data_IF_549984008559
#
_entry.id   IF_549984008559
#
_cell.length_a   1.000
_cell.length_b   1.000
_cell.length_c   1.000
_cell.angle_alpha   90.00
_cell.angle_beta   90.00
_cell.angle_gamma   90.00
#
_symmetry.space_group_name_H-M   'P 1'
#
loop_
_entity.id
_entity.type
_entity.pdbx_description
1 polymer ?
#
# COMPACT_ATOMS: atom_id res chain seq x y z
N UNK A 1 17.18 -54.31 -15.24
CA UNK A 1 16.81 -53.80 -14.11
C UNK A 1 16.86 -52.95 -12.62
N UNK A 2 17.29 -52.46 -12.35
CA UNK A 2 18.03 -51.76 -11.30
C UNK A 2 16.42 -51.54 -10.26
N UNK A 3 17.10 -52.22 -8.98
CA UNK A 3 15.84 -52.05 -7.86
C UNK A 3 16.17 -50.57 -7.67
N UNK A 4 14.60 -49.98 -6.50
CA UNK A 4 14.80 -48.82 -6.02
C UNK A 4 15.85 -49.09 -4.99
N UNK A 5 16.41 -47.82 -4.86
CA UNK A 5 17.67 -47.47 -3.67
C UNK A 5 16.17 -47.88 -2.10
N UNK A 6 15.89 -48.34 -1.22
CA UNK A 6 15.64 -48.27 -0.17
C UNK A 6 15.79 -46.86 0.26
N UNK A 7 14.98 -46.33 0.63
CA UNK A 7 15.34 -44.61 1.84
C UNK A 7 16.03 -45.11 3.33
N UNK A 8 16.72 -43.51 3.26
CA UNK A 8 17.27 -44.33 4.58
C UNK A 8 16.48 -44.35 5.40
N UNK A 9 16.52 -44.44 6.89
CA UNK A 9 15.89 -44.26 8.16
C UNK A 9 15.49 -42.74 7.84
N UNK A 10 16.81 -41.73 7.93
CA UNK A 10 16.80 -40.08 7.97
C UNK A 10 15.73 -39.51 6.91
N UNK A 11 15.53 -40.41 5.83
CA UNK A 11 14.54 -39.69 4.71
C UNK A 11 13.21 -39.94 4.80
N UNK A 12 12.96 -40.97 5.99
CA UNK A 12 12.02 -41.36 6.29
C UNK A 12 11.42 -40.42 7.14
N UNK A 13 12.32 -40.52 8.08
CA UNK A 13 11.68 -39.06 9.38
C UNK A 13 11.83 -37.97 9.32
N UNK A 14 12.47 -37.18 8.14
CA UNK A 14 12.41 -35.71 6.98
C UNK A 14 10.63 -36.25 6.33
N UNK A 15 10.43 -36.99 5.80
CA UNK A 15 9.32 -37.14 5.59
C UNK A 15 7.73 -37.35 6.00
N UNK A 16 8.25 -37.82 7.02
CA UNK A 16 7.25 -37.85 8.03
C UNK A 16 6.86 -36.48 8.78
N UNK A 17 8.45 -35.98 9.07
CA UNK A 17 8.26 -34.21 9.66
C UNK A 17 7.71 -33.39 8.48
N UNK A 18 7.67 -34.00 7.14
CA UNK A 18 6.85 -33.13 6.10
C UNK A 18 5.69 -33.15 5.93
N UNK A 19 4.73 -34.20 6.42
CA UNK A 19 3.82 -34.66 6.30
C UNK A 19 2.94 -34.41 7.36
N UNK A 20 3.65 -33.76 8.87
CA UNK A 20 2.97 -33.48 10.00
C UNK A 20 2.98 -31.92 9.76
N UNK A 21 3.77 -31.24 9.36
CA UNK A 21 3.59 -29.88 8.55
C UNK A 21 3.08 -29.24 7.67
N UNK A 22 1.91 -30.17 7.00
CA UNK A 22 0.83 -29.91 6.16
C UNK A 22 -0.42 -30.02 6.08
N UNK A 23 -0.95 -28.35 5.86
CA UNK A 23 -2.17 -28.19 6.46
C UNK A 23 -3.23 -28.37 5.74
N UNK A 24 -3.18 -29.36 4.74
CA UNK A 24 -4.17 -29.55 3.93
C UNK A 24 -4.24 -31.40 4.56
N UNK A 25 -3.62 -31.94 4.82
CA UNK A 25 -4.00 -32.98 5.72
C UNK A 25 -4.76 -33.14 6.82
N UNK A 26 -5.33 -31.88 7.07
CA UNK A 26 -6.25 -31.36 8.40
C UNK A 26 -7.48 -31.00 7.56
N UNK A 27 -8.43 -31.44 8.02
CA UNK A 27 -9.98 -31.12 7.25
C UNK A 27 -9.98 -29.77 7.89
N UNK A 28 -10.86 -28.55 7.11
CA UNK A 28 -10.93 -27.36 7.61
C UNK A 28 -12.00 -27.36 8.14
N UNK A 29 -12.76 -27.74 9.28
CA UNK A 29 -14.26 -27.48 9.67
C UNK A 29 -14.57 -26.10 9.68
N UNK A 30 -14.15 -25.30 9.78
CA UNK A 30 -14.29 -23.97 10.18
C UNK A 30 -14.28 -22.80 8.66
N UNK A 31 -13.52 -23.40 7.97
CA UNK A 31 -13.27 -22.98 6.15
C UNK A 31 -15.14 -22.61 5.64
N UNK A 32 -15.46 -21.60 5.48
CA UNK A 32 -16.88 -21.61 4.33
C UNK A 32 -16.37 -21.87 2.75
N UNK A 33 -17.19 -22.89 2.91
CA UNK A 33 -16.69 -23.28 1.19
C UNK A 33 -17.17 -22.56 -0.26
N UNK A 34 -18.61 -21.62 0.30
CA UNK A 34 -19.12 -20.86 -0.73
C UNK A 34 -17.90 -19.21 -0.83
N UNK A 35 -16.86 -19.44 -0.27
CA UNK A 35 -16.30 -17.74 -0.09
C UNK A 35 -14.88 -18.00 -1.43
N UNK A 36 -14.75 -17.39 -2.33
CA UNK A 36 -13.72 -17.51 -3.47
C UNK A 36 -12.76 -15.96 -3.08
N UNK A 37 -11.53 -16.42 -3.23
CA UNK A 37 -10.40 -15.43 -3.41
C UNK A 37 -10.92 -14.65 -4.71
N UNK A 38 -10.43 -13.37 -3.95
CA UNK A 38 -10.12 -12.29 -5.27
C UNK A 38 -8.72 -12.04 -5.92
N UNK A 39 -8.98 -11.81 -7.11
CA UNK A 39 -7.69 -11.93 -8.03
C UNK A 39 -7.00 -10.70 -7.92
N UNK A 40 -7.91 -9.37 -7.44
CA UNK A 40 -7.08 -8.36 -7.21
C UNK A 40 -6.70 -8.08 -5.46
N UNK A 41 -6.46 -8.62 -4.94
CA UNK A 41 -6.05 -8.62 -3.45
C UNK A 41 -4.55 -8.28 -3.69
N UNK A 42 -3.68 -8.74 -4.06
CA UNK A 42 -2.06 -9.09 -4.21
C UNK A 42 -2.08 -7.50 -4.81
N UNK A 43 -1.29 -6.52 -4.14
CA UNK A 43 -1.40 -4.94 -5.04
C UNK A 43 0.17 -4.71 -3.91
N UNK A 44 0.97 -4.17 -4.66
CA UNK A 44 2.08 -3.16 -4.21
C UNK A 44 1.25 -2.09 -3.39
N UNK A 45 2.36 -1.81 -2.86
CA UNK A 45 2.13 -0.54 -2.11
C UNK A 45 1.90 1.25 -3.21
N UNK A 46 2.65 0.74 -3.90
CA UNK A 46 2.67 1.65 -5.22
C UNK A 46 1.14 2.15 -5.97
N UNK A 47 0.53 0.73 -5.94
CA UNK A 47 -1.39 0.64 -7.00
C UNK A 47 -1.78 1.25 -5.62
N UNK A 48 -2.02 0.42 -4.40
CA UNK A 48 -2.67 0.69 -2.88
C UNK A 48 -2.70 2.83 -2.88
N UNK A 49 -1.31 2.98 -3.34
CA UNK A 49 -1.72 4.36 -2.67
C UNK A 49 -1.36 5.20 -4.08
N UNK A 50 -2.17 4.85 -5.57
CA UNK A 50 -2.82 4.99 -6.59
C UNK A 50 -3.87 5.12 -6.70
N UNK A 51 -4.53 3.81 -5.98
CA UNK A 51 -5.87 3.26 -6.10
C UNK A 51 -6.76 4.28 -5.03
N UNK A 52 -6.36 4.86 -4.09
CA UNK A 52 -6.21 5.55 -2.42
C UNK A 52 -6.66 7.10 -2.89
N UNK A 53 -5.54 7.75 -3.92
CA UNK A 53 -5.41 8.62 -4.63
C UNK A 53 -6.53 8.84 -5.33
N UNK A 54 -6.79 8.12 -6.47
CA UNK A 54 -7.84 8.01 -7.49
C UNK A 54 -9.43 8.43 -6.79
N UNK A 55 -9.51 7.39 -5.73
CA UNK A 55 -10.78 7.29 -4.76
C UNK A 55 -11.46 8.69 -4.22
N UNK A 56 -10.27 9.04 -3.83
CA UNK A 56 -10.43 10.37 -2.74
C UNK A 56 -10.70 11.44 -4.55
N UNK A 57 -9.82 11.41 -5.20
CA UNK A 57 -10.15 12.51 -6.40
C UNK A 57 -11.53 12.49 -7.30
N UNK A 58 -11.41 11.25 -6.89
CA UNK A 58 -13.43 11.11 -7.43
C UNK A 58 -14.54 11.58 -6.72
N UNK A 59 -14.42 11.40 -5.23
CA UNK A 59 -15.08 11.65 -4.56
C UNK A 59 -15.31 13.15 -4.46
N UNK A 60 -13.94 14.08 -4.15
CA UNK A 60 -14.04 15.45 -4.73
C UNK A 60 -14.97 15.81 -6.10
N UNK A 61 -15.18 15.00 -7.13
CA UNK A 61 -15.24 14.95 -8.38
C UNK A 61 -17.17 15.04 -8.50
N UNK A 62 -17.68 14.51 -7.57
CA UNK A 62 -18.83 14.02 -7.86
C UNK A 62 -20.10 15.27 -7.47
N UNK A 63 -19.58 16.09 -6.28
CA UNK A 63 -20.83 17.37 -5.79
C UNK A 63 -20.60 18.31 -6.63
N UNK A 64 -20.08 18.20 -8.23
CA UNK A 64 -19.90 19.55 -9.17
C UNK A 64 -20.79 18.57 -10.17
N UNK A 65 -21.21 17.62 -10.54
CA UNK A 65 -22.09 17.24 -11.82
C UNK A 65 -23.47 16.92 -11.29
N UNK A 66 -23.76 17.28 -10.00
CA UNK A 66 -25.52 17.43 -10.20
C UNK A 66 -26.22 18.61 -10.78
N UNK A 67 -25.36 19.90 -10.63
CA UNK A 67 -25.99 20.85 -11.39
C UNK A 67 -26.00 20.52 -13.29
N UNK A 68 -25.64 19.60 -13.81
CA UNK A 68 -25.61 19.82 -15.20
C UNK A 68 -25.73 18.40 -16.13
N UNK A 69 -26.62 17.51 -15.57
CA UNK A 69 -27.34 16.33 -16.00
C UNK A 69 -28.14 15.86 -15.32
N UNK A 70 -29.32 16.52 -15.49
CA UNK A 70 -30.86 16.01 -15.65
C UNK A 70 -31.10 15.94 -17.13
N UNK A 71 -30.69 14.95 -18.02
CA UNK A 71 -31.06 14.17 -19.13
C UNK A 71 -30.54 13.17 -19.44
N UNK A 72 -31.67 11.82 -19.30
CA UNK A 72 -31.58 10.93 -20.54
C UNK A 72 -31.26 9.86 -19.49
N UNK A 73 -32.12 8.76 -19.29
CA UNK A 73 -32.55 7.65 -18.54
C UNK A 73 -31.69 6.47 -19.94
N UNK A 74 -31.58 5.35 -19.98
CA UNK A 74 -31.98 4.16 -19.15
C UNK A 74 -31.12 3.24 -18.11
N UNK A 75 -32.16 2.63 -17.09
CA UNK A 75 -31.89 1.43 -16.12
C UNK A 75 -30.95 0.25 -16.41
N UNK A 76 -30.02 0.45 -16.55
CA UNK A 76 -28.82 -0.97 -16.12
C UNK A 76 -28.44 -1.56 -15.24
N UNK A 77 -28.71 -3.23 -14.59
CA UNK A 77 -28.55 -3.76 -13.61
C UNK A 77 -27.34 -3.85 -12.70
N UNK A 78 -27.81 -2.83 -11.43
CA UNK A 78 -27.10 -2.98 -10.22
C UNK A 78 -25.74 -3.87 -10.28
N UNK A 79 -24.84 -3.95 -10.41
CA UNK A 79 -23.52 -4.47 -10.28
C UNK A 79 -23.24 -3.90 -9.17
N UNK A 80 -23.40 -4.92 -7.74
CA UNK A 80 -22.50 -4.76 -6.63
C UNK A 80 -21.19 -4.82 -5.97
N UNK A 81 -20.55 -3.42 -6.94
CA UNK A 81 -19.10 -3.26 -6.38
C UNK A 81 -19.12 -2.27 -4.93
N UNK A 82 -19.94 -3.13 -4.28
CA UNK A 82 -19.85 -2.66 -3.09
C UNK A 82 -18.51 -2.92 -2.01
N UNK A 83 -17.16 -2.10 -2.16
CA UNK A 83 -16.50 -2.34 -1.26
C UNK A 83 -16.60 -1.97 -0.09
N UNK A 84 -17.97 -2.67 0.66
CA UNK A 84 -18.20 -2.37 2.20
C UNK A 84 -16.87 -3.37 3.24
N UNK A 85 -16.18 -2.37 3.66
CA UNK A 85 -15.76 -2.73 5.18
C UNK A 85 -16.48 -1.89 6.06
N UNK A 86 -17.60 -2.18 6.09
CA UNK A 86 -18.17 -1.38 7.91
C UNK A 86 -19.44 -2.52 8.26
N UNK A 87 -18.83 -3.31 9.03
CA UNK A 87 -20.37 -3.87 9.92
C UNK A 87 -21.12 -2.89 11.04
N UNK A 88 -21.76 -2.01 9.59
CA UNK A 88 -22.87 -1.70 11.06
C UNK A 88 -24.64 -1.94 10.00
N UNK A 89 -25.01 -3.05 10.06
CA UNK A 89 -26.36 -2.86 9.69
C UNK A 89 -27.31 -3.57 10.98
N UNK A 90 -27.70 -2.89 11.82
CA UNK A 90 -28.64 -3.26 12.28
C UNK A 90 -30.28 -3.13 12.04
N UNK A 91 -30.77 -4.46 11.71
CA UNK A 91 -31.93 -4.16 11.00
C UNK A 91 -33.35 -3.85 11.96
N UNK A 92 -34.17 -2.82 12.00
CA UNK A 92 -34.98 -2.73 12.18
C UNK A 92 -36.40 -2.38 11.15
N UNK A 93 -37.68 -3.99 11.96
CA UNK A 93 -38.83 -4.42 11.18
C UNK A 93 -39.38 -3.28 10.46
N UNK A 94 -40.41 -2.91 9.99
CA UNK A 94 -41.56 -2.23 9.68
C UNK A 94 -42.60 -2.35 10.63
N UNK A 95 -43.73 -1.11 10.09
CA UNK A 95 -44.87 -0.83 10.33
C UNK A 95 -45.57 0.08 9.38
N UNK A 96 -46.67 -0.65 8.34
CA UNK A 96 -47.40 0.30 7.98
C UNK A 96 -48.59 1.30 8.51
N UNK A 97 -48.22 2.58 8.36
CA UNK A 97 -49.83 3.06 8.77
C UNK A 97 -49.94 4.80 7.01
N UNK A 98 -50.70 4.97 6.51
CA UNK A 98 -51.16 5.58 5.54
C UNK A 98 -51.50 7.27 6.52
N UNK A 99 -50.82 8.27 5.79
CA UNK A 99 -50.87 9.77 6.38
C UNK A 99 -50.12 10.81 6.05
N UNK A 100 -50.57 11.69 5.01
CA UNK A 100 -49.50 12.87 4.55
C UNK A 100 -49.31 13.39 5.38
N UNK A 101 -47.87 13.76 5.52
CA UNK A 101 -47.27 14.95 6.45
C UNK A 101 -45.88 15.06 5.55
N UNK A 102 -44.90 16.54 5.32
CA UNK A 102 -43.97 16.38 4.80
C UNK A 102 -42.92 16.49 6.14
N UNK A 103 -42.48 15.12 6.12
CA UNK A 103 -41.54 14.81 6.88
C UNK A 103 -40.02 14.84 6.00
N UNK A 104 -39.25 16.00 6.43
CA UNK A 104 -37.96 15.87 5.95
C UNK A 104 -37.01 15.07 6.35
N UNK A 105 -36.94 14.10 5.18
CA UNK A 105 -36.05 12.29 5.40
C UNK A 105 -35.04 12.70 6.53
N UNK A 106 -34.62 12.68 7.88
CA UNK A 106 -33.97 13.05 8.64
C UNK A 106 -32.31 12.14 8.09
N UNK A 107 -32.43 10.81 7.38
CA UNK A 107 -31.54 10.55 6.95
C UNK A 107 -30.92 11.32 5.51
N UNK A 108 -31.35 11.62 4.89
CA UNK A 108 -30.85 12.63 3.70
C UNK A 108 -30.80 14.18 4.24
N UNK A 109 -31.28 14.32 5.89
CA UNK A 109 -30.87 15.78 5.91
C UNK A 109 -29.27 15.83 7.07
N UNK A 110 -29.64 14.87 7.22
CA UNK A 110 -28.27 14.13 7.88
C UNK A 110 -26.77 13.93 6.94
N UNK A 111 -27.02 13.49 6.10
CA UNK A 111 -26.19 13.50 5.36
C UNK A 111 -25.92 14.72 4.10
N UNK A 112 -26.75 15.80 3.74
CA UNK A 112 -26.76 16.70 3.49
C UNK A 112 -25.61 17.87 4.52
N UNK A 113 -26.17 17.45 5.51
CA UNK A 113 -24.83 18.25 6.45
C UNK A 113 -23.81 17.93 6.80
N UNK A 114 -23.68 16.25 6.46
CA UNK A 114 -22.51 15.94 6.96
C UNK A 114 -21.70 16.45 5.33
N UNK A 115 -22.62 16.27 4.75
CA UNK A 115 -21.27 17.03 3.21
C UNK A 115 -21.32 18.20 3.02
N UNK A 116 -22.16 19.56 4.35
CA UNK A 116 -21.76 20.69 4.17
C UNK A 116 -20.71 20.84 4.87
N UNK A 117 -20.58 20.43 6.36
CA UNK A 117 -19.56 20.26 7.46
C UNK A 117 -18.19 20.25 6.90
N UNK A 118 -18.28 18.71 5.98
CA UNK A 118 -16.82 18.11 5.23
C UNK A 118 -16.42 18.72 4.02
N UNK A 119 -17.15 20.00 3.57
CA UNK A 119 -17.07 20.75 2.46
C UNK A 119 -16.29 22.05 3.35
N UNK A 120 -16.88 22.43 4.25
CA UNK A 120 -16.72 23.55 5.06
C UNK A 120 -14.65 23.81 5.68
N UNK A 121 -14.98 22.32 6.08
CA UNK A 121 -13.84 21.55 6.72
C UNK A 121 -12.37 21.74 5.66
N UNK A 122 -12.54 21.61 4.48
CA UNK A 122 -11.91 21.33 2.85
C UNK A 122 -11.20 22.59 2.30
N UNK A 123 -12.14 23.71 2.61
CA UNK A 123 -11.54 24.93 2.19
C UNK A 123 -10.92 25.75 2.74
N UNK A 124 -9.51 25.42 3.21
CA UNK A 124 -8.36 26.52 3.60
C UNK A 124 -8.45 27.97 2.49
N UNK A 125 -9.11 28.79 3.29
CA UNK A 125 -8.60 30.00 2.75
C UNK A 125 -7.18 30.42 1.91
N UNK A 126 -7.70 30.25 0.37
CA UNK A 126 -6.37 30.71 -0.87
C UNK A 126 -5.50 29.76 -0.58
N UNK A 127 -5.95 29.00 -1.63
CA UNK A 127 -4.78 28.64 -3.16
C UNK A 127 -5.45 27.59 -3.86
N UNK A 128 -5.76 27.73 -5.11
CA UNK A 128 -6.07 26.74 -6.34
C UNK A 128 -4.81 25.76 -6.45
N UNK A 129 -4.71 24.77 -5.78
CA UNK A 129 -3.79 23.43 -6.39
C UNK A 129 -4.70 22.30 -6.42
N UNK A 130 -4.23 21.77 -7.06
CA UNK A 130 -5.08 19.82 -6.95
C UNK A 130 -3.87 19.54 -6.36
N UNK A 131 -3.43 19.69 -5.21
CA UNK A 131 -2.76 18.72 -4.49
C UNK A 131 -3.41 17.66 -4.16
N UNK A 132 -2.55 16.66 -3.32
CA UNK A 132 -3.00 15.10 -2.47
C UNK A 132 -4.26 16.12 -1.44
N UNK A 133 -5.16 15.17 -1.18
CA UNK A 133 -5.87 15.36 -0.28
C UNK A 133 -5.06 15.13 0.96
N UNK A 134 -4.91 16.50 1.84
CA UNK A 134 -3.99 16.09 2.92
C UNK A 134 -4.79 15.48 4.33
N UNK A 135 -4.74 13.80 3.89
CA UNK A 135 -5.11 12.99 5.37
C UNK A 135 -4.43 12.38 6.04
N UNK A 136 -4.57 12.37 7.26
CA UNK A 136 -3.77 12.38 8.43
C UNK A 136 -2.12 11.31 8.04
N UNK A 137 -2.72 10.26 7.30
CA UNK A 137 -2.01 9.19 7.09
C UNK A 137 -1.06 9.52 5.78
N UNK A 138 -0.70 10.78 5.22
CA UNK A 138 -0.39 11.15 3.60
C UNK A 138 0.88 12.25 4.40
N UNK A 139 0.48 12.77 5.38
CA UNK A 139 1.59 13.44 6.32
C UNK A 139 2.76 13.05 6.72
N UNK A 140 3.76 12.61 5.37
CA UNK A 140 5.27 12.03 5.93
C UNK A 140 5.91 13.21 6.51
N UNK A 141 6.88 12.97 7.54
CA UNK A 141 7.72 13.88 8.21
C UNK A 141 8.48 14.17 7.28
N UNK A 142 9.24 15.61 7.14
CA UNK A 142 9.91 16.71 6.46
C UNK A 142 11.09 15.77 6.45
N UNK A 143 11.63 16.17 5.06
CA UNK A 143 13.15 15.62 4.93
C UNK A 143 13.64 16.67 5.86
N UNK A 144 15.36 15.86 6.28
CA UNK A 144 16.12 16.58 6.67
C UNK A 144 16.75 17.52 6.27
N UNK A 145 16.84 18.63 6.55
CA UNK A 145 18.23 19.59 6.37
C UNK A 145 19.42 19.64 6.81
N UNK A 146 19.31 19.36 7.61
CA UNK A 146 20.84 19.13 8.41
C UNK A 146 21.91 18.18 8.20
N UNK A 147 23.32 18.86 7.60
CA UNK A 147 24.12 18.13 6.89
C UNK A 147 24.96 17.35 7.96
N UNK A 148 24.29 15.65 6.83
CA UNK A 148 24.78 14.39 6.82
C UNK A 148 26.63 14.15 7.58
N UNK A 149 26.99 13.72 8.25
CA UNK A 149 27.95 13.18 8.61
C UNK A 149 28.39 11.95 7.79
N UNK A 150 29.54 12.20 6.98
CA UNK A 150 30.23 11.06 6.61
C UNK A 150 30.97 10.21 6.68
N UNK A 151 30.81 8.99 6.76
CA UNK A 151 31.66 7.37 7.01
C UNK A 151 31.75 6.42 6.08
N UNK A 152 32.99 5.99 6.14
CA UNK A 152 33.76 5.32 5.23
C UNK A 152 32.35 3.84 5.06
N UNK A 153 32.09 3.54 3.74
CA UNK A 153 31.59 2.37 2.69
C UNK A 153 32.12 1.46 3.30
N UNK A 154 33.46 1.29 3.93
CA UNK A 154 34.00 0.02 4.03
C UNK A 154 33.93 -0.20 5.49
N UNK A 155 34.86 0.54 6.30
CA UNK A 155 35.10 0.47 7.82
C UNK A 155 33.77 1.13 8.72
N UNK A 156 32.94 2.04 8.26
CA UNK A 156 32.19 2.70 8.91
C UNK A 156 32.59 3.49 9.87
N UNK A 157 34.05 3.82 9.75
CA UNK A 157 35.14 4.73 10.37
C UNK A 157 34.52 6.35 9.69
N UNK A 158 35.46 7.59 10.57
CA UNK A 158 34.60 9.29 10.07
C UNK A 158 35.60 8.69 8.30
N UNK A 159 34.71 9.49 7.36
CA UNK A 159 35.32 9.32 6.28
C UNK A 159 35.62 10.68 5.26
N UNK A 160 36.78 11.16 6.12
CA UNK A 160 37.14 13.07 5.02
C UNK A 160 37.27 12.88 3.74
N UNK A 161 37.50 11.93 3.49
CA UNK A 161 37.92 11.81 1.68
C UNK A 161 37.05 11.08 0.62
N UNK A 162 36.93 11.09 -0.55
CA UNK A 162 36.03 10.68 -1.19
C UNK A 162 37.03 10.18 -2.84
N UNK A 163 36.92 9.13 -3.19
CA UNK A 163 37.23 8.90 -4.49
C UNK A 163 36.64 9.40 -5.58
N UNK A 164 37.01 9.77 -6.85
CA UNK A 164 36.55 10.59 -7.87
C UNK A 164 36.12 9.49 -8.51
N UNK A 165 36.48 8.39 -8.71
CA UNK A 165 36.48 7.29 -9.54
C UNK A 165 35.55 6.55 -9.44
N UNK A 166 34.94 6.48 -8.20
CA UNK A 166 34.30 5.30 -7.52
C UNK A 166 33.06 5.73 -6.70
N UNK A 167 33.89 7.13 -6.38
CA UNK A 167 32.57 7.91 -5.22
C UNK A 167 32.43 7.30 -3.91
N UNK A 168 33.17 6.17 -3.40
CA UNK A 168 33.35 5.93 -2.25
C UNK A 168 33.92 6.73 -1.21
N UNK A 169 33.68 6.55 0.27
CA UNK A 169 34.24 7.37 0.98
C UNK A 169 34.95 6.47 1.82
N UNK A 170 36.52 7.25 1.95
CA UNK A 170 37.83 5.93 2.42
C UNK A 170 38.21 7.27 3.69
N UNK A 171 38.58 6.61 4.84
CA UNK A 171 39.28 7.10 5.94
C UNK A 171 41.00 7.66 5.61
N UNK A 172 41.65 6.15 5.55
CA UNK A 172 43.03 6.40 5.00
C UNK A 172 43.59 6.13 3.71
N UNK A 173 44.35 5.73 3.84
CA UNK A 173 45.78 5.28 2.55
C UNK A 173 45.07 4.06 1.87
N UNK A 174 45.20 3.19 3.19
CA UNK A 174 44.74 1.27 3.60
C UNK A 174 43.81 1.11 2.56
N UNK A 175 42.61 1.84 3.21
CA UNK A 175 41.07 1.69 2.43
C UNK A 175 41.48 1.71 0.64
N UNK A 176 41.89 3.24 0.46
CA UNK A 176 42.15 3.71 -0.38
C UNK A 176 42.69 3.05 -1.62
N UNK A 177 43.82 2.18 -1.09
CA UNK A 177 44.45 1.32 -1.86
C UNK A 177 43.89 -0.52 -2.17
N UNK A 178 42.92 -0.79 -1.12
CA UNK A 178 42.16 -1.76 -1.24
C UNK A 178 40.93 -1.55 -2.28
N UNK A 179 40.24 -0.08 -2.07
CA UNK A 179 39.28 0.14 -3.23
C UNK A 179 40.12 0.21 -4.43
N UNK A 180 41.32 0.38 -4.99
CA UNK A 180 42.10 0.31 -6.23
C UNK A 180 41.81 -1.10 -6.70
N UNK A 181 42.10 -2.52 -5.49
CA UNK A 181 41.82 -3.50 -6.13
C UNK A 181 41.22 -4.45 -6.20
N UNK A 182 39.88 -3.71 -5.73
CA UNK A 182 38.45 -4.07 -5.81
C UNK A 182 37.82 -4.11 -7.61
N UNK A 183 37.22 -5.99 -7.21
CA UNK A 183 37.04 -6.36 -8.83
C UNK A 183 35.93 -5.45 -9.30
N UNK A 184 35.70 -5.49 -10.60
CA UNK A 184 34.69 -4.28 -11.74
C UNK A 184 33.29 -4.51 -11.02
N UNK A 185 32.59 -3.71 -10.34
CA UNK A 185 30.92 -3.97 -9.48
C UNK A 185 31.02 -3.78 -8.61
N UNK A 186 31.96 -4.20 -7.56
CA UNK A 186 32.01 -4.28 -6.17
C UNK A 186 31.84 -2.93 -5.64
N UNK A 187 32.50 -1.92 -6.48
CA UNK A 187 32.18 -0.70 -5.79
C UNK A 187 30.72 -0.10 -6.16
N UNK A 188 29.65 -0.48 -6.43
CA UNK A 188 28.60 -0.28 -7.26
C UNK A 188 27.52 -0.95 -5.86
N UNK A 189 28.16 -2.40 -5.72
CA UNK A 189 27.66 -2.94 -4.31
C UNK A 189 27.64 -2.24 -3.21
N UNK A 190 28.65 -1.66 -2.65
CA UNK A 190 28.63 -0.90 -1.71
C UNK A 190 28.31 0.92 -1.68
N UNK A 191 27.89 1.17 -2.99
CA UNK A 191 27.00 2.44 -2.97
C UNK A 191 25.56 2.00 -2.98
N UNK A 192 25.46 0.94 -3.34
CA UNK A 192 23.80 0.33 -3.41
C UNK A 192 23.38 -0.20 -2.17
N UNK A 193 24.32 -0.30 -0.79
CA UNK A 193 24.20 -0.85 0.37
C UNK A 193 24.44 0.82 1.23
N UNK A 194 24.67 1.85 0.61
CA UNK A 194 24.63 3.07 0.90
C UNK A 194 23.30 3.71 0.71
N UNK A 195 22.50 3.38 -0.46
CA UNK A 195 21.20 3.98 -1.22
C UNK A 195 21.72 5.02 -2.29
N UNK A 196 22.93 5.28 -2.68
CA UNK A 196 23.87 6.12 -3.85
C UNK A 196 23.91 5.34 -5.32
N UNK A 197 23.56 4.60 -5.18
CA UNK A 197 23.40 3.52 -7.03
C UNK A 197 22.94 4.11 -7.85
N UNK A 198 23.24 4.00 -8.65
CA UNK A 198 23.15 4.94 -9.86
C UNK A 198 22.98 3.78 -11.46
N UNK A 199 21.49 2.95 -11.40
CA UNK A 199 21.66 1.91 -12.08
C UNK A 199 20.76 2.72 -13.26
N UNK A 200 21.86 2.50 -14.76
CA UNK A 200 21.06 3.25 -16.13
C UNK A 200 19.79 2.48 -16.41
N UNK A 201 19.06 3.17 -16.76
CA UNK A 201 17.67 2.04 -17.58
C UNK A 201 16.87 2.81 -18.63
#
# INVERSE_FOLDING_TARGET
MAAPKEATEAQIAHQALLDELDIHSIHKSFRNPSWKPNQRRNKNIKTILGDASRREASALATPQQEEASAAATPAGKQGDDGLSTSGASTPAGGSTSNGGSNNPNLAQASRSLSKLVLEKSLRPNGAGGSGPSVTYTNVESAPSLAHTKRYCDITGLPAPYIDPKTRLRYHDKEVFGLIRTLPQGAAEQYLEARGAHTVLK
#
